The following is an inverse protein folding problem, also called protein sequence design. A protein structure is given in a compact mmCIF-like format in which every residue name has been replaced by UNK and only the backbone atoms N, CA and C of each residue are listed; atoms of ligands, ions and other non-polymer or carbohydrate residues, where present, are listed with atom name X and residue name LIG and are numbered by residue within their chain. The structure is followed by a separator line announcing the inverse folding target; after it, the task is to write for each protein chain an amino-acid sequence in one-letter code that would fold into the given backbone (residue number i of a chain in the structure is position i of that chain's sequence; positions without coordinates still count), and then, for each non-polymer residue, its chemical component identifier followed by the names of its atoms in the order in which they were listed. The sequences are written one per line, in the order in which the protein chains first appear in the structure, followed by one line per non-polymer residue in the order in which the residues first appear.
data_IF_142266506579
#
_entry.id   IF_142266506579
#
_cell.length_a   1.000
_cell.length_b   1.000
_cell.length_c   1.000
_cell.angle_alpha   90.00
_cell.angle_beta   90.00
_cell.angle_gamma   90.00
#
_symmetry.space_group_name_H-M   'P 1'
#
loop_
_entity.id
_entity.type
_entity.pdbx_description
1 polymer ?
#
# COMPACT_ATOMS: atom_id res chain seq x y z
N UNK A 1 -6.19 23.46 -25.18
CA UNK A 1 -7.83 22.25 -25.19
C UNK A 1 -7.68 21.26 -24.84
N UNK A 2 -7.66 21.04 -23.73
CA UNK A 2 -7.88 19.93 -22.44
C UNK A 2 -8.17 18.45 -23.63
N UNK A 3 -8.89 18.37 -24.52
CA UNK A 3 -9.72 18.04 -25.50
C UNK A 3 -8.57 16.74 -25.61
N UNK A 4 -7.54 16.98 -26.15
CA UNK A 4 -6.14 16.15 -26.36
C UNK A 4 -5.41 15.46 -25.40
N UNK A 5 -5.72 15.77 -24.06
CA UNK A 5 -4.98 15.30 -22.93
C UNK A 5 -5.39 13.98 -22.33
N UNK A 6 -6.54 13.96 -22.49
CA UNK A 6 -7.59 13.17 -21.84
C UNK A 6 -8.66 12.16 -23.26
N UNK A 7 -8.69 10.67 -22.63
CA UNK A 7 -9.83 10.53 -23.98
C UNK A 7 -11.26 10.35 -23.11
N UNK A 8 -12.35 10.91 -23.63
CA UNK A 8 -13.79 11.24 -23.14
C UNK A 8 -14.30 9.46 -23.64
N UNK A 9 -14.98 9.12 -22.64
CA UNK A 9 -15.54 7.87 -22.64
C UNK A 9 -17.21 8.51 -23.41
N UNK A 10 -17.61 7.70 -24.38
CA UNK A 10 -18.60 8.45 -25.24
C UNK A 10 -20.25 7.21 -25.03
N UNK A 11 -21.33 7.09 -25.08
CA UNK A 11 -22.67 6.40 -25.53
C UNK A 11 -22.08 6.31 -26.55
N UNK A 12 -22.92 5.17 -27.06
CA UNK A 12 -23.13 4.15 -28.31
C UNK A 12 -23.81 5.24 -29.40
N UNK A 13 -24.13 6.80 -29.22
CA UNK A 13 -24.51 8.29 -29.63
C UNK A 13 -23.39 8.99 -30.26
N UNK A 14 -21.84 8.78 -29.32
CA UNK A 14 -20.91 9.62 -29.32
C UNK A 14 -20.77 10.77 -28.71
N UNK A 15 -22.08 10.78 -27.52
CA UNK A 15 -21.71 11.98 -26.88
C UNK A 15 -21.07 11.52 -25.27
N UNK A 16 -20.48 12.38 -24.17
CA UNK A 16 -20.31 11.98 -23.47
C UNK A 16 -20.96 11.09 -22.21
N UNK A 17 -21.04 9.99 -21.89
CA UNK A 17 -22.12 9.66 -20.57
C UNK A 17 -22.07 11.10 -19.53
N UNK A 18 -23.36 10.77 -19.54
CA UNK A 18 -23.91 12.08 -18.47
C UNK A 18 -24.37 11.24 -17.44
N UNK A 19 -23.68 11.39 -15.74
CA UNK A 19 -23.82 10.61 -14.77
C UNK A 19 -24.73 11.97 -14.16
N UNK A 20 -25.74 12.73 -14.40
CA UNK A 20 -26.65 13.15 -14.01
C UNK A 20 -27.02 14.48 -12.98
N UNK A 21 -25.87 14.35 -12.39
CA UNK A 21 -25.30 15.11 -11.38
C UNK A 21 -25.21 14.73 -9.83
N UNK A 22 -24.63 13.30 -9.86
CA UNK A 22 -24.18 11.95 -8.29
C UNK A 22 -23.31 12.86 -8.07
N UNK A 23 -23.25 12.47 -6.28
CA UNK A 23 -22.34 12.95 -5.84
C UNK A 23 -21.69 11.51 -5.31
N UNK A 24 -20.70 11.56 -5.81
CA UNK A 24 -19.54 9.90 -5.55
C UNK A 24 -18.90 10.24 -4.17
N UNK A 25 -18.81 9.62 -3.27
CA UNK A 25 -18.31 9.64 -1.93
C UNK A 25 -17.03 8.76 -1.86
N UNK A 26 -15.64 8.76 -1.80
CA UNK A 26 -14.50 8.04 -2.03
C UNK A 26 -14.41 8.37 0.15
N UNK A 27 -14.62 6.86 0.46
CA UNK A 27 -14.86 7.09 1.75
C UNK A 27 -13.72 6.20 2.72
N UNK A 28 -12.72 6.64 3.09
CA UNK A 28 -11.25 6.73 3.71
C UNK A 28 -10.99 6.73 5.03
N UNK A 29 -10.11 6.91 5.49
CA UNK A 29 -9.30 7.33 7.19
C UNK A 29 -8.38 8.31 7.01
N UNK A 30 -8.35 8.87 5.98
CA UNK A 30 -6.99 10.06 6.03
C UNK A 30 -7.28 11.43 5.36
N UNK A 31 -8.49 11.58 4.50
CA UNK A 31 -8.67 12.56 4.08
C UNK A 31 -8.78 13.96 5.39
N UNK A 32 -7.95 14.50 5.16
CA UNK A 32 -8.31 16.06 6.46
C UNK A 32 -10.19 16.85 6.03
N UNK A 33 -10.51 16.73 7.33
CA UNK A 33 -11.63 17.62 7.21
C UNK A 33 -11.80 19.12 6.49
N UNK A 34 -10.66 19.53 6.27
CA UNK A 34 -10.86 20.70 5.45
C UNK A 34 -9.95 20.71 3.91
N UNK A 35 -10.32 21.15 3.10
CA UNK A 35 -9.61 21.05 1.80
C UNK A 35 -7.96 21.55 1.89
N UNK A 36 -7.20 20.90 1.12
CA UNK A 36 -6.15 21.48 1.37
C UNK A 36 -5.39 21.81 -0.16
N UNK A 37 -4.72 22.90 -0.59
CA UNK A 37 -4.74 23.14 -1.75
C UNK A 37 -3.64 22.28 -2.15
N UNK A 38 -3.14 22.06 -3.20
CA UNK A 38 -2.01 21.07 -4.06
C UNK A 38 -0.83 21.95 -4.12
N UNK A 39 0.32 21.23 -3.31
CA UNK A 39 1.53 21.42 -2.70
C UNK A 39 2.80 21.01 -3.59
N UNK A 40 2.65 20.34 -4.65
CA UNK A 40 3.31 19.22 -5.63
C UNK A 40 2.59 19.36 -6.66
N UNK A 41 3.27 19.17 -8.00
CA UNK A 41 3.11 18.98 -9.29
C UNK A 41 1.91 17.65 -9.79
N UNK A 42 2.21 16.68 -9.12
CA UNK A 42 1.44 15.36 -8.78
C UNK A 42 -0.18 15.79 -8.28
N UNK A 43 -0.31 16.30 -7.18
CA UNK A 43 -1.36 16.62 -6.63
C UNK A 43 -2.35 18.15 -7.84
N UNK A 44 -1.18 19.13 -8.69
CA UNK A 44 -1.93 19.91 -9.00
C UNK A 44 -2.16 19.14 -10.30
N UNK A 45 -1.61 17.98 -10.72
CA UNK A 45 -2.25 17.51 -12.08
C UNK A 45 -3.36 16.23 -11.74
N UNK A 46 -3.81 16.18 -10.31
CA UNK A 46 -4.48 15.23 -10.00
C UNK A 46 -5.73 16.17 -9.70
N UNK A 47 -5.48 17.00 -9.47
CA UNK A 47 -6.75 18.15 -9.53
C UNK A 47 -7.40 18.87 -10.37
N UNK A 48 -6.78 19.05 -11.41
CA UNK A 48 -6.67 19.20 -12.58
C UNK A 48 -7.64 18.56 -13.41
N UNK A 49 -7.30 16.79 -13.15
CA UNK A 49 -7.55 15.56 -13.75
C UNK A 49 -9.59 15.64 -13.11
N UNK A 50 -9.48 15.86 -11.88
CA UNK A 50 -10.61 15.73 -11.16
C UNK A 50 -11.66 16.33 -11.55
N UNK A 51 -11.42 17.60 -11.89
CA UNK A 51 -11.99 18.98 -12.23
C UNK A 51 -12.31 18.70 -13.22
N UNK A 52 -11.51 18.18 -14.46
CA UNK A 52 -12.33 17.52 -15.46
C UNK A 52 -12.54 16.41 -16.11
N UNK A 53 -12.77 15.47 -15.31
CA UNK A 53 -14.30 14.13 -15.19
C UNK A 53 -15.39 14.59 -14.61
N UNK A 54 -14.96 15.44 -13.65
CA UNK A 54 -16.80 15.72 -13.18
C UNK A 54 -17.53 16.90 -13.90
N UNK A 55 -16.40 18.08 -14.54
CA UNK A 55 -17.00 18.29 -15.85
C UNK A 55 -17.77 17.56 -16.91
N UNK A 56 -16.99 16.80 -17.13
CA UNK A 56 -17.20 16.15 -18.70
C UNK A 56 -17.86 15.05 -18.28
N UNK A 57 -18.23 14.46 -17.35
CA UNK A 57 -19.43 13.19 -17.10
C UNK A 57 -20.61 14.02 -16.28
N UNK A 58 -20.68 15.27 -15.52
CA UNK A 58 -21.54 15.89 -14.33
C UNK A 58 -21.68 14.88 -13.66
N UNK A 59 -20.82 14.97 -12.68
CA UNK A 59 -20.88 14.34 -10.95
C UNK A 59 -20.04 14.93 -10.37
N UNK A 60 -19.96 14.90 -9.52
CA UNK A 60 -18.71 15.19 -8.66
C UNK A 60 -18.55 14.19 -7.31
N UNK A 61 -17.33 14.55 -7.15
CA UNK A 61 -16.30 13.55 -6.28
C UNK A 61 -15.95 14.20 -5.06
N UNK A 62 -16.45 13.85 -3.16
CA UNK A 62 -16.03 13.85 -2.62
C UNK A 62 -15.14 12.86 -1.73
N UNK A 63 -14.36 13.22 -1.06
CA UNK A 63 -13.38 12.52 -0.78
C UNK A 63 -13.88 13.07 1.28
N UNK A 64 -14.23 11.58 2.02
CA UNK A 64 -14.33 12.15 3.07
C UNK A 64 -13.49 10.78 4.38
N UNK A 65 -13.18 11.22 5.20
CA UNK A 65 -12.74 10.15 6.16
C UNK A 65 -13.78 10.18 7.38
N UNK A 66 -14.36 9.04 7.05
CA UNK A 66 -16.10 9.18 7.88
C UNK A 66 -15.56 7.96 9.22
N UNK A 67 -14.54 7.19 9.45
CA UNK A 67 -13.63 6.26 10.13
C UNK A 67 -12.09 6.87 10.29
N UNK A 68 -11.54 5.70 11.12
CA UNK A 68 -9.97 6.07 11.22
C UNK A 68 -9.63 4.37 10.51
N UNK A 69 -8.19 4.68 10.79
CA UNK A 69 -7.57 3.19 10.49
C UNK A 69 -8.54 2.15 11.08
N UNK A 70 -8.06 2.36 12.22
CA UNK A 70 -8.99 0.77 13.33
C UNK A 70 -10.52 0.47 12.96
N UNK A 71 -11.03 1.73 12.81
CA UNK A 71 -12.44 1.20 12.34
C UNK A 71 -12.99 1.41 10.79
N UNK A 72 -11.74 1.88 10.28
CA UNK A 72 -12.96 1.39 8.45
C UNK A 72 -13.19 0.22 7.98
N UNK A 73 -12.93 -0.92 8.32
CA UNK A 73 -13.79 -2.09 8.36
C UNK A 73 -15.11 -2.63 8.74
N UNK A 74 -15.37 -1.80 10.03
CA UNK A 74 -16.34 -1.89 10.37
C UNK A 74 -17.06 -0.60 9.55
N UNK A 75 -17.00 0.44 9.26
CA UNK A 75 -17.23 1.23 8.24
C UNK A 75 -18.60 0.53 7.53
N UNK A 76 -17.41 -0.22 6.76
CA UNK A 76 -17.54 -0.89 5.10
C UNK A 76 -18.76 -1.72 5.27
N UNK A 77 -18.34 -2.86 6.44
CA UNK A 77 -19.25 -3.39 6.63
C UNK A 77 -20.66 -3.83 7.04
N UNK A 78 -20.84 -2.46 8.12
CA UNK A 78 -22.01 -1.91 8.50
C UNK A 78 -22.92 -1.21 7.42
N UNK A 79 -22.18 -0.28 6.31
CA UNK A 79 -22.68 -0.05 5.11
C UNK A 79 -23.41 -1.02 3.98
N UNK A 80 -22.29 -2.14 3.99
CA UNK A 80 -22.31 -3.36 3.01
C UNK A 80 -23.80 -4.23 3.18
N UNK A 81 -24.13 -3.97 4.67
CA UNK A 81 -25.13 -4.47 5.45
C UNK A 81 -26.66 -4.12 5.66
N UNK A 82 -26.35 -2.92 6.01
CA UNK A 82 -27.75 -1.92 6.13
C UNK A 82 -27.95 -1.64 4.34
N UNK A 83 -27.32 -1.45 4.03
CA UNK A 83 -27.60 -0.82 2.21
C UNK A 83 -27.68 0.51 2.30
N UNK A 84 -27.87 1.22 1.48
CA UNK A 84 -28.12 2.48 0.81
C UNK A 84 -28.14 3.14 -0.26
N UNK A 85 -28.63 4.36 -0.87
CA UNK A 85 -29.06 4.49 -1.91
C UNK A 85 -27.94 5.73 -2.33
N UNK A 86 -26.48 5.75 -1.74
CA UNK A 86 -25.61 6.64 -2.20
C UNK A 86 -24.25 5.87 -3.08
N UNK A 87 -23.52 7.08 -3.06
CA UNK A 87 -22.93 6.69 -4.44
C UNK A 87 -21.31 6.14 -3.68
N UNK A 88 -20.93 5.13 -2.98
CA UNK A 88 -20.29 5.14 -2.01
C UNK A 88 -18.96 4.49 -2.82
N UNK A 89 -17.23 4.82 -2.69
CA UNK A 89 -16.56 3.72 -2.79
C UNK A 89 -15.40 4.11 -1.30
N UNK A 90 -15.54 2.57 -1.42
CA UNK A 90 -14.32 2.77 -0.37
C UNK A 90 -13.13 2.18 -0.22
N UNK A 91 -12.03 3.15 0.38
CA UNK A 91 -10.92 2.77 0.77
C UNK A 91 -10.48 1.95 1.24
N UNK A 92 -10.29 0.18 1.80
CA UNK A 92 -10.17 -0.71 1.95
C UNK A 92 -8.61 -0.92 2.96
N UNK A 93 -8.37 -1.24 4.06
CA UNK A 93 -7.20 -1.78 4.21
C UNK A 93 -7.59 -3.36 4.29
N UNK A 94 -6.06 -4.26 4.30
CA UNK A 94 -6.09 -5.08 4.30
C UNK A 94 -6.62 -5.66 6.21
N UNK A 95 -7.07 -7.09 6.48
CA UNK A 95 -7.48 -7.30 7.40
C UNK A 95 -8.55 -8.40 7.35
N UNK A 96 -9.17 -9.56 8.78
CA UNK A 96 -9.78 -10.40 8.67
C UNK A 96 -11.37 -9.74 8.64
N UNK A 97 -11.72 -8.71 8.68
CA UNK A 97 -12.52 -8.06 8.15
C UNK A 97 -12.89 -8.35 6.79
N UNK A 98 -12.13 -7.64 5.99
CA UNK A 98 -12.12 -8.16 4.66
C UNK A 98 -12.35 -9.13 4.22
N UNK A 99 -11.24 -10.27 4.37
CA UNK A 99 -11.99 -11.33 4.42
C UNK A 99 -13.42 -12.24 4.60
N UNK A 100 -13.69 -11.84 5.25
CA UNK A 100 -15.12 -11.76 6.38
C UNK A 100 -16.03 -11.39 5.26
N UNK A 101 -15.93 -10.10 4.67
CA UNK A 101 -17.16 -9.61 3.75
C UNK A 101 -16.44 -10.28 1.93
N UNK A 102 -15.63 -10.75 1.67
CA UNK A 102 -15.47 -11.11 0.80
C UNK A 102 -15.80 -12.82 0.65
N UNK A 103 -15.85 -13.57 1.84
CA UNK A 103 -16.43 -14.64 1.91
C UNK A 103 -17.98 -14.86 2.11
N UNK A 104 -18.69 -13.39 2.55
CA UNK A 104 -19.82 -13.17 2.81
C UNK A 104 -20.82 -12.86 1.91
N UNK A 105 -19.99 -12.70 0.51
CA UNK A 105 -20.76 -11.70 -0.87
C UNK A 105 -21.13 -10.76 -0.27
N UNK A 106 -20.44 -9.94 0.52
CA UNK A 106 -20.96 -8.43 0.82
C UNK A 106 -19.96 -7.63 -0.15
N UNK A 107 -19.31 -8.18 -1.17
CA UNK A 107 -18.57 -7.12 -2.16
C UNK A 107 -19.17 -7.78 -3.47
N UNK A 108 -18.49 -6.65 -4.46
CA UNK A 108 -19.21 -6.42 -5.96
C UNK A 108 -18.28 -6.58 -6.55
N UNK A 109 -18.87 -7.62 -7.42
CA UNK A 109 -17.83 -8.79 -8.33
C UNK A 109 -17.62 -7.46 -9.38
N UNK A 110 -16.31 -7.23 -9.28
CA UNK A 110 -15.67 -5.96 -10.26
C UNK A 110 -15.30 -6.68 -11.89
N UNK A 111 -15.09 -8.00 -11.82
CA UNK A 111 -14.93 -8.22 -13.05
C UNK A 111 -16.38 -8.56 -14.09
N UNK A 112 -17.43 -8.41 -13.46
CA UNK A 112 -18.49 -8.04 -13.99
C UNK A 112 -18.43 -6.71 -14.90
N UNK A 113 -17.92 -5.74 -14.66
CA UNK A 113 -17.92 -4.22 -15.52
C UNK A 113 -17.14 -4.40 -16.61
N UNK A 114 -17.62 -3.58 -17.64
CA UNK A 114 -17.36 -3.74 -18.68
C UNK A 114 -16.20 -2.80 -19.00
N UNK A 115 -16.34 -1.77 -18.49
CA UNK A 115 -15.72 -0.59 -18.32
C UNK A 115 -14.21 -1.16 -17.32
N UNK A 116 -13.95 -2.28 -16.89
CA UNK A 116 -12.59 -2.55 -16.26
C UNK A 116 -12.25 -3.84 -17.13
N UNK A 117 -11.21 -3.34 -17.81
CA UNK A 117 -10.09 -3.74 -18.43
C UNK A 117 -8.78 -4.55 -17.19
N UNK A 118 -9.31 -5.95 -16.80
CA UNK A 118 -7.62 -5.73 -15.33
C UNK A 118 -6.64 -6.68 -16.44
N UNK A 119 -6.31 -6.62 -17.86
CA UNK A 119 -5.39 -6.87 -18.32
C UNK A 119 -4.33 -6.10 -18.51
N UNK A 120 -5.32 -4.51 -18.24
CA UNK A 120 -4.18 -3.19 -18.30
C UNK A 120 -3.08 -3.31 -17.50
N UNK A 121 -2.20 -2.76 -17.51
CA UNK A 121 -0.91 -2.63 -16.82
C UNK A 121 -0.72 -1.88 -15.65
N UNK A 122 -1.91 -1.23 -15.06
CA UNK A 122 -2.01 -0.58 -14.44
C UNK A 122 -2.38 -1.31 -13.55
N UNK A 123 -3.58 -1.99 -13.52
CA UNK A 123 -4.24 -3.20 -12.60
C UNK A 123 -2.77 -4.11 -12.38
N UNK A 124 -2.19 -4.31 -13.42
CA UNK A 124 -0.93 -5.77 -13.02
C UNK A 124 -0.05 -5.31 -12.29
N UNK A 125 0.58 -3.95 -12.07
CA UNK A 125 1.76 -3.17 -11.59
C UNK A 125 1.58 -3.65 -9.93
N UNK A 126 0.80 -4.12 -9.23
CA UNK A 126 0.59 -3.89 -7.80
C UNK A 126 -0.04 -5.30 -7.21
N UNK A 127 -0.41 -6.93 -7.88
CA UNK A 127 -1.06 -7.43 -7.59
C UNK A 127 -2.13 -7.65 -7.10
N UNK A 128 -2.90 -6.58 -6.89
CA UNK A 128 -4.11 -6.44 -5.55
C UNK A 128 -5.79 -7.22 -6.06
N UNK A 129 -5.77 -7.05 -8.08
CA UNK A 129 -6.30 -8.22 -8.81
C UNK A 129 -6.40 -9.40 -7.95
N UNK A 130 -5.71 -9.64 -7.92
CA UNK A 130 -4.63 -11.11 -7.52
C UNK A 130 -5.28 -11.53 -6.34
N UNK A 131 -5.05 -10.95 -5.73
CA UNK A 131 -5.30 -11.35 -4.44
C UNK A 131 -6.59 -10.95 -3.40
N UNK A 132 -7.66 -9.98 -4.21
CA UNK A 132 -8.29 -9.89 -4.25
C UNK A 132 -9.88 -10.66 -5.06
N UNK A 133 -9.02 -11.60 -5.64
CA UNK A 133 -9.65 -12.62 -6.30
C UNK A 133 -10.74 -13.83 -5.75
N UNK A 134 -11.74 -14.29 -6.32
CA UNK A 134 -12.00 -15.98 -5.87
C UNK A 134 -12.66 -16.46 -7.02
N UNK A 135 -11.66 -17.64 -7.47
CA UNK A 135 -12.17 -18.15 -8.86
C UNK A 135 -11.74 -16.88 -9.97
N UNK A 136 -12.79 -16.65 -10.86
CA UNK A 136 -12.97 -15.63 -12.16
C UNK A 136 -13.35 -14.42 -11.71
N UNK A 137 -14.00 -14.05 -10.29
CA UNK A 137 -14.58 -12.99 -9.38
C UNK A 137 -13.03 -11.76 -8.66
N UNK A 138 -13.23 -10.52 -9.15
CA UNK A 138 -12.82 -9.51 -8.55
C UNK A 138 -13.37 -8.47 -7.79
N UNK A 139 -12.90 -8.67 -6.39
CA UNK A 139 -13.35 -7.80 -5.52
C UNK A 139 -12.84 -6.79 -5.31
N UNK A 140 -11.42 -6.49 -5.57
CA UNK A 140 -10.60 -5.02 -5.06
C UNK A 140 -9.68 -5.27 -6.23
N UNK A 141 -10.05 -3.23 -6.59
CA UNK A 141 -8.40 -3.18 -7.70
C UNK A 141 -7.76 -2.04 -6.99
N UNK A 142 -6.96 -1.30 -7.57
CA UNK A 142 -5.80 -0.25 -7.10
C UNK A 142 -4.97 -0.16 -8.46
N UNK A 143 -5.60 0.91 -8.76
CA UNK A 143 -4.55 1.21 -10.50
C UNK A 143 -3.35 2.21 -9.71
N UNK A 144 -2.65 1.92 -8.91
CA UNK A 144 -1.26 2.87 -8.28
C UNK A 144 -0.11 1.81 -9.02
N UNK A 145 1.52 2.60 -9.26
CA UNK A 145 2.52 1.37 -9.15
C UNK A 145 2.47 1.04 -8.16
N UNK A 146 3.40 -0.28 -8.17
CA UNK A 146 3.58 -0.44 -6.56
C UNK A 146 5.27 0.39 -5.91
N UNK A 147 4.78 0.83 -5.14
CA UNK A 147 5.91 2.05 -4.58
C UNK A 147 7.03 1.09 -3.55
N UNK A 148 7.97 1.71 -3.02
CA UNK A 148 8.71 0.51 -1.88
C UNK A 148 7.98 1.18 -0.84
N UNK A 149 7.43 -0.04 -0.31
CA UNK A 149 7.14 -0.16 1.27
C UNK A 149 7.71 -0.42 2.24
N UNK A 150 8.49 -1.01 2.13
CA UNK A 150 9.47 -0.88 3.07
C UNK A 150 11.00 -0.55 3.23
N UNK A 151 11.86 0.06 4.23
CA UNK A 151 13.56 0.24 3.46
C UNK A 151 13.84 1.10 5.49
N UNK A 152 15.16 0.96 5.02
CA UNK A 152 16.03 1.47 6.16
C UNK A 152 15.86 3.23 6.05
N UNK A 153 15.55 3.85 6.71
CA UNK A 153 15.48 5.24 6.93
C UNK A 153 16.76 5.66 7.74
N UNK A 154 18.40 5.74 8.02
CA UNK A 154 19.13 5.90 8.71
C UNK A 154 19.61 7.69 8.88
N UNK A 155 19.82 7.99 10.17
CA UNK A 155 20.43 9.36 10.41
C UNK A 155 21.73 9.57 10.18
N UNK A 156 22.15 10.53 9.00
CA UNK A 156 23.62 10.48 8.70
C UNK A 156 24.09 10.73 9.96
N UNK A 157 24.17 11.75 10.18
CA UNK A 157 24.88 12.68 11.94
C UNK A 157 24.98 11.69 12.41
N UNK A 158 24.18 10.85 13.40
CA UNK A 158 24.12 9.36 14.11
C UNK A 158 25.41 8.89 13.56
N UNK A 159 25.66 7.85 12.04
CA UNK A 159 26.53 7.17 11.40
C UNK A 159 28.22 8.32 11.38
N UNK A 160 27.16 9.58 10.88
CA UNK A 160 29.08 9.93 10.92
C UNK A 160 29.70 10.26 12.63
N UNK A 161 29.14 10.42 14.03
CA UNK A 161 29.43 10.32 15.48
C UNK A 161 30.43 8.78 15.50
N UNK A 162 29.63 8.11 14.78
CA UNK A 162 29.89 6.90 15.00
C UNK A 162 30.97 6.47 14.09
N UNK A 163 31.95 7.24 13.21
CA UNK A 163 32.80 7.24 12.32
C UNK A 163 32.35 6.78 11.05
N UNK A 164 31.39 6.08 11.11
CA UNK A 164 30.32 5.34 9.33
C UNK A 164 30.13 7.02 8.75
N UNK A 165 30.98 6.88 7.23
CA UNK A 165 30.48 7.79 6.15
C UNK A 165 28.81 7.47 5.65
N UNK A 166 27.92 8.25 5.50
CA UNK A 166 26.58 8.36 5.21
C UNK A 166 26.55 7.59 3.84
N UNK A 167 27.59 8.31 2.81
CA UNK A 167 27.39 7.79 1.67
C UNK A 167 27.57 6.28 1.01
N UNK A 168 28.62 6.11 2.51
CA UNK A 168 29.01 3.90 2.44
C UNK A 168 27.93 3.24 2.67
N UNK A 169 26.86 3.67 2.65
CA UNK A 169 25.31 2.76 2.97
C UNK A 169 25.22 2.52 1.39
N UNK A 170 24.93 3.81 0.61
CA UNK A 170 24.81 3.43 -0.95
C UNK A 170 25.66 2.58 -1.50
N UNK A 171 27.05 3.12 -1.48
CA UNK A 171 27.97 2.12 -1.92
C UNK A 171 27.87 0.70 -1.53
N UNK A 172 28.02 0.44 -0.15
CA UNK A 172 27.38 -1.07 0.13
C UNK A 172 26.42 -1.95 -0.66
N UNK A 173 25.27 -1.32 -0.94
CA UNK A 173 24.31 -1.47 -1.89
C UNK A 173 24.44 -1.72 -3.11
N UNK A 174 24.99 -0.92 -3.58
CA UNK A 174 25.52 -0.61 -5.28
C UNK A 174 26.48 -2.00 -5.70
N UNK A 175 27.60 -2.29 -4.71
CA UNK A 175 28.88 -3.33 -4.21
C UNK A 175 27.56 -4.58 -4.35
N UNK A 176 26.28 -4.65 -3.57
CA UNK A 176 26.00 -5.83 -3.39
C UNK A 176 26.60 -6.82 -1.98
N UNK A 177 27.30 -5.66 -0.93
CA UNK A 177 27.68 -6.18 0.21
C UNK A 177 27.14 -5.66 1.45
N UNK A 178 25.60 -5.11 1.36
CA UNK A 178 24.68 -4.71 1.56
C UNK A 178 23.99 -6.41 2.83
N UNK A 179 24.53 -6.68 3.39
CA UNK A 179 24.03 -7.86 3.86
C UNK A 179 23.69 -7.88 5.78
N UNK A 180 23.12 -9.01 5.61
CA UNK A 180 22.88 -9.48 7.22
C UNK A 180 23.94 -8.37 8.29
N UNK A 181 24.90 -9.49 8.20
CA UNK A 181 26.48 -9.48 8.84
C UNK A 181 26.71 -7.89 8.78
N UNK A 182 26.73 -7.56 7.23
CA UNK A 182 26.99 -5.92 7.77
C UNK A 182 26.71 -4.51 8.25
N UNK A 183 24.84 -5.23 7.85
CA UNK A 183 23.77 -4.56 8.87
C UNK A 183 24.38 -4.76 10.47
N UNK A 184 24.36 -5.88 10.73
CA UNK A 184 24.74 -6.25 12.28
C UNK A 184 25.84 -5.11 13.04
N UNK A 185 26.83 -5.99 11.64
CA UNK A 185 28.65 -4.65 12.09
C UNK A 185 27.73 -3.20 12.38
N UNK A 186 27.83 -2.53 11.71
CA UNK A 186 27.33 -1.23 11.58
C UNK A 186 25.85 -0.87 12.55
N UNK A 187 25.11 -1.61 13.05
CA UNK A 187 24.47 -1.57 13.94
C UNK A 187 24.98 -1.12 15.49
N UNK A 188 25.98 -2.69 15.20
CA UNK A 188 26.91 -2.88 16.78
C UNK A 188 27.87 -1.52 16.92
N UNK A 189 28.46 -0.92 15.96
CA UNK A 189 29.10 0.64 15.50
C UNK A 189 28.46 1.79 16.12
N UNK A 190 27.63 1.89 15.63
CA UNK A 190 26.36 3.08 15.79
C UNK A 190 25.77 2.87 17.52
N UNK A 191 25.10 1.68 18.44
CA UNK A 191 25.08 1.72 20.03
C UNK A 191 26.07 1.94 20.57
N UNK A 192 25.66 2.89 21.26
CA UNK A 192 26.59 3.12 22.50
C UNK A 192 25.92 3.57 23.81
N UNK A 193 26.92 3.71 24.95
CA UNK A 193 26.78 3.86 26.25
C UNK A 193 27.68 5.47 25.81
N UNK A 194 27.28 6.51 25.76
CA UNK A 194 28.01 8.08 25.58
C UNK A 194 28.61 8.55 26.93
N UNK A 195 28.29 8.23 28.02
CA UNK A 195 28.57 8.67 29.08
C UNK A 195 29.18 7.81 30.28
N UNK A 196 29.36 6.52 29.75
CA UNK A 196 30.10 5.41 30.35
C UNK A 196 29.41 5.25 32.01
N UNK A 197 27.86 4.95 31.95
CA UNK A 197 27.58 5.49 33.23
C UNK A 197 27.26 3.27 32.98
N UNK A 198 27.22 2.69 31.83
CA UNK A 198 26.84 1.50 31.95
C UNK A 198 25.41 1.11 31.02
N UNK A 199 24.98 2.13 30.96
CA UNK A 199 23.31 2.48 30.41
C UNK A 199 23.59 2.59 28.92
N UNK A 200 22.74 1.88 27.79
CA UNK A 200 22.81 2.55 26.06
C UNK A 200 21.97 3.78 26.14
N UNK A 201 22.71 4.77 25.39
CA UNK A 201 21.98 5.77 25.29
C UNK A 201 21.68 6.31 23.98
N UNK A 202 22.78 5.75 23.30
CA UNK A 202 21.92 5.81 21.89
C UNK A 202 21.67 4.02 21.05
N UNK A 203 20.79 4.38 20.93
CA UNK A 203 20.49 2.87 20.29
C UNK A 203 20.52 2.67 18.53
N UNK A 204 20.81 1.67 17.95
CA UNK A 204 21.47 1.49 16.62
C UNK A 204 20.06 1.51 15.98
N UNK A 205 18.85 0.95 16.12
CA UNK A 205 17.82 0.53 15.70
C UNK A 205 16.17 0.71 16.29
N UNK A 206 15.29 1.50 15.62
CA UNK A 206 14.09 1.21 16.31
C UNK A 206 12.84 0.80 14.98
N UNK A 207 12.49 0.26 15.60
CA UNK A 207 11.93 -0.58 14.57
C UNK A 207 9.88 -0.76 14.99
N UNK A 208 9.10 -1.26 14.02
CA UNK A 208 8.33 -2.07 14.32
C UNK A 208 8.46 -3.41 14.43
N UNK A 209 8.06 -4.16 15.09
CA UNK A 209 8.61 -5.72 15.38
C UNK A 209 8.28 -6.51 14.10
N UNK A 210 7.13 -6.33 13.89
CA UNK A 210 6.32 -6.69 12.96
C UNK A 210 6.77 -6.98 11.48
N UNK A 211 7.23 -5.40 11.24
CA UNK A 211 7.34 -5.18 9.92
C UNK A 211 9.00 -5.17 9.53
N UNK A 212 9.98 -5.38 10.84
CA UNK A 212 11.05 -5.78 10.84
C UNK A 212 11.14 -7.26 10.36
N UNK A 213 10.30 -8.31 11.19
CA UNK A 213 10.00 -9.79 11.02
C UNK A 213 9.81 -9.87 9.32
N UNK A 214 9.17 -9.32 8.67
CA UNK A 214 8.33 -9.60 7.37
C UNK A 214 9.69 -8.87 6.55
N UNK A 215 10.18 -7.53 7.00
CA UNK A 215 10.96 -7.16 6.09
C UNK A 215 12.27 -8.33 6.22
N UNK A 216 12.96 -8.78 7.37
CA UNK A 216 13.85 -9.97 7.06
C UNK A 216 13.18 -11.55 6.46
N UNK A 217 11.77 -11.91 6.59
CA UNK A 217 12.00 -12.71 5.94
C UNK A 217 11.64 -12.82 4.23
N UNK A 218 11.31 -11.52 3.84
CA UNK A 218 11.51 -11.12 2.77
C UNK A 218 12.58 -10.82 1.89
N UNK A 219 13.95 -10.72 2.73
CA UNK A 219 15.05 -10.08 2.23
C UNK A 219 15.63 -11.74 2.10
N UNK A 220 15.02 -12.43 2.58
CA UNK A 220 15.69 -14.03 2.66
C UNK A 220 14.90 -15.33 1.46
N UNK A 221 14.25 -14.93 0.96
CA UNK A 221 13.08 -15.29 -0.27
C UNK A 221 12.39 -16.26 0.51
N UNK A 222 11.74 -16.09 1.81
CA UNK A 222 10.98 -16.92 2.74
C UNK A 222 9.89 -15.84 2.33
N UNK A 223 8.42 -16.82 3.24
CA UNK A 223 7.30 -16.82 3.16
C UNK A 223 6.72 -17.00 4.18
N UNK A 224 5.42 -16.79 4.87
CA UNK A 224 4.50 -17.38 5.52
C UNK A 224 3.79 -18.35 5.14
N UNK A 225 3.01 -18.11 4.13
CA UNK A 225 2.43 -19.07 2.96
C UNK A 225 2.95 -18.64 1.33
N UNK A 226 3.38 -19.83 1.20
CA UNK A 226 3.27 -20.07 -0.53
C UNK A 226 2.54 -20.55 -1.27
N UNK A 227 2.96 -20.26 -2.15
CA UNK A 227 1.89 -21.00 -3.68
C UNK A 227 2.37 -22.41 -4.24
N UNK A 228 1.98 -23.53 -4.62
CA UNK A 228 2.33 -24.28 -5.15
C UNK A 228 2.35 -24.08 -6.74
N UNK A 229 3.20 -25.30 -7.84
CA UNK A 229 2.43 -25.06 -9.61
C UNK A 229 1.60 -24.80 -10.00
N UNK A 230 0.24 -25.98 -8.84
CA UNK A 230 -0.88 -25.98 -9.04
C UNK A 230 -2.05 -24.20 -8.73
N UNK A 231 -1.23 -23.12 -8.38
CA UNK A 231 -2.38 -22.13 -7.44
C UNK A 231 -2.96 -22.58 -6.20
N UNK A 232 -2.21 -23.68 -5.49
CA UNK A 232 -2.98 -24.28 -4.05
C UNK A 232 -1.73 -23.47 -2.94
N UNK A 233 -2.12 -22.72 -1.80
CA UNK A 233 -1.73 -22.17 -0.78
C UNK A 233 -1.69 -23.36 -0.02
N UNK A 234 0.00 -23.10 0.57
CA UNK A 234 0.45 -23.76 1.69
C UNK A 234 1.46 -23.29 3.31
N UNK A 235 1.19 -23.37 4.07
CA UNK A 235 2.02 -23.16 4.80
C UNK A 235 3.98 -23.47 4.83
N UNK A 236 4.51 -22.16 4.74
CA UNK A 236 5.81 -22.26 4.38
C UNK A 236 6.90 -21.59 5.49
N UNK A 237 6.28 -21.47 7.11
CA UNK A 237 6.55 -20.66 8.00
C UNK A 237 7.98 -21.70 8.90
N UNK A 238 8.11 -23.16 8.09
CA UNK A 238 8.84 -23.83 8.75
C UNK A 238 10.16 -24.27 7.75
N UNK A 239 9.86 -23.49 6.72
CA UNK A 239 11.14 -23.16 5.37
C UNK A 239 12.44 -22.79 6.07
N UNK A 240 13.46 -23.02 5.22
CA UNK A 240 14.97 -22.71 5.58
C UNK A 240 14.75 -21.66 5.46
N UNK A 241 14.37 -20.60 5.00
CA UNK A 241 14.35 -19.67 4.28
C UNK A 241 13.72 -18.50 5.29
N UNK A 242 12.45 -19.25 6.02
CA UNK A 242 11.82 -18.30 6.76
C UNK A 242 12.44 -18.56 8.05
N UNK A 243 12.80 -19.35 8.52
CA UNK A 243 13.67 -20.07 9.81
C UNK A 243 14.58 -18.98 9.90
N UNK A 244 15.32 -18.92 8.94
CA UNK A 244 16.82 -18.14 9.07
C UNK A 244 16.34 -16.69 9.23
N UNK A 245 15.44 -16.44 8.34
CA UNK A 245 15.68 -14.85 8.81
C UNK A 245 14.71 -14.77 9.89
N UNK A 246 13.48 -15.18 10.35
CA UNK A 246 13.20 -15.05 11.64
C UNK A 246 14.03 -15.01 13.33
N UNK A 247 14.79 -16.61 12.87
CA UNK A 247 16.13 -16.56 13.89
C UNK A 247 17.01 -15.57 14.22
N UNK A 248 17.25 -14.64 12.80
CA UNK A 248 18.18 -13.55 12.83
C UNK A 248 17.75 -12.36 13.32
N UNK A 249 16.16 -11.91 12.74
CA UNK A 249 15.56 -11.09 13.33
C UNK A 249 15.61 -10.64 14.64
N UNK A 250 15.08 -12.27 15.74
CA UNK A 250 14.90 -12.45 16.75
C UNK A 250 16.24 -11.91 17.81
N UNK A 251 17.40 -12.71 16.90
CA UNK A 251 18.89 -11.98 17.91
C UNK A 251 19.12 -10.44 17.83
N UNK A 252 18.61 -9.48 16.80
CA UNK A 252 18.70 -7.97 16.79
C UNK A 252 18.37 -7.61 17.97
#
# INVERSE_FOLDING_TARGET
DDSEKYTVITDDEGNPIDLGGIEVVIRDWWTPSEEEEPNNAYEEARQEYRDWIQETYNFTIKEMAISDWGSTPEDFLNYATSGGDEYYVFALRQGSELVAALNSGLMYDLSTLDCLDFSEEKWQANGVHEVMSKGDAIYGMRGIAPEPKGGIYFNKRLLEEAGITADSIYELQENGEWTWDKFEELCSQVQADTDNDGVIDRYAMVNFRSTFYNEAVASNYGDYIAMDENGKYYNDLESNETLDALNWALRM
#
